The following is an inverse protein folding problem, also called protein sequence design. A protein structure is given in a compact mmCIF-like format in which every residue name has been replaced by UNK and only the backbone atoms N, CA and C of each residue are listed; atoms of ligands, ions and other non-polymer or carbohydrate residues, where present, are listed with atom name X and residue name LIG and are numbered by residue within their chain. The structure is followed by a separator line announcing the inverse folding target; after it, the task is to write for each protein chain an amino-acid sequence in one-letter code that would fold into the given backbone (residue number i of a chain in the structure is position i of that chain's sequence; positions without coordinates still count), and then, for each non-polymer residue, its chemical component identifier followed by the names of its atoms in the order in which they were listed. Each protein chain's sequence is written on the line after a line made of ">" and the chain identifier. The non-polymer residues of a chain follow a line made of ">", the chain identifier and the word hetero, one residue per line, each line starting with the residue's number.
data_IF_983570880995
#
_entry.id   IF_983570880995
#
_cell.length_a   1.000
_cell.length_b   1.000
_cell.length_c   1.000
_cell.angle_alpha   90.00
_cell.angle_beta   90.00
_cell.angle_gamma   90.00
#
_symmetry.space_group_name_H-M   'P 1'
#
loop_
_entity.id
_entity.type
_entity.pdbx_description
1 polymer ?
#
# COMPACT_ATOMS: atom_id res chain seq x y z
N UNK A 1 35.04 -25.97 -6.41
CA UNK A 1 35.21 -25.31 -5.12
C UNK A 1 35.26 -24.08 -4.96
N UNK A 2 36.21 -23.53 -6.34
CA UNK A 2 36.01 -21.95 -6.88
C UNK A 2 34.80 -21.76 -7.23
N UNK A 3 33.77 -22.74 -7.84
CA UNK A 3 32.67 -22.05 -8.52
C UNK A 3 31.85 -21.69 -7.20
N UNK A 4 32.20 -22.86 -6.44
CA UNK A 4 31.15 -22.67 -5.25
C UNK A 4 31.19 -21.13 -4.63
N UNK A 5 32.63 -20.30 -4.13
CA UNK A 5 32.44 -19.17 -3.87
C UNK A 5 32.22 -18.37 -5.18
N UNK A 6 31.86 -18.37 -6.26
CA UNK A 6 31.45 -17.84 -7.26
C UNK A 6 30.11 -17.40 -7.05
N UNK A 7 29.20 -18.94 -6.66
CA UNK A 7 28.01 -18.78 -6.96
C UNK A 7 27.22 -17.86 -6.10
N UNK A 8 27.92 -18.48 -4.64
CA UNK A 8 27.44 -17.60 -3.25
C UNK A 8 27.52 -16.06 -3.34
N UNK A 9 28.44 -16.07 -3.63
CA UNK A 9 29.08 -14.57 -4.15
C UNK A 9 27.97 -13.58 -4.86
N UNK A 10 27.75 -14.20 -6.06
CA UNK A 10 26.14 -13.57 -6.85
C UNK A 10 25.12 -13.80 -5.88
N UNK A 11 24.85 -14.73 -5.29
CA UNK A 11 23.57 -15.08 -4.54
C UNK A 11 23.86 -13.53 -3.46
N UNK A 12 24.43 -13.29 -2.95
CA UNK A 12 24.72 -12.43 -1.77
C UNK A 12 24.63 -11.04 -2.46
N UNK A 13 24.97 -10.88 -3.58
CA UNK A 13 24.73 -9.51 -4.62
C UNK A 13 23.04 -9.41 -4.95
N UNK A 14 22.41 -10.44 -5.02
CA UNK A 14 21.40 -10.17 -4.99
C UNK A 14 20.43 -10.32 -3.95
N UNK A 15 21.20 -10.39 -2.90
CA UNK A 15 19.97 -10.22 -1.61
C UNK A 15 20.22 -8.88 -1.45
N UNK A 16 21.34 -8.13 -1.71
CA UNK A 16 21.30 -6.60 -1.41
C UNK A 16 21.00 -5.69 -2.19
N UNK A 17 20.26 -6.27 -2.87
CA UNK A 17 19.03 -5.29 -4.38
C UNK A 17 17.79 -4.90 -3.01
N UNK A 18 17.80 -3.75 -3.39
CA UNK A 18 16.35 -3.46 -2.53
C UNK A 18 14.91 -3.79 -3.47
N UNK A 19 14.34 -4.28 -2.78
CA UNK A 19 13.25 -4.35 -4.01
C UNK A 19 11.80 -3.21 -3.52
N UNK A 20 11.31 -2.56 -4.78
CA UNK A 20 10.36 -1.47 -4.28
C UNK A 20 9.05 -2.71 -4.09
N UNK A 21 8.59 -1.55 -2.79
CA UNK A 21 7.14 -2.08 -3.00
C UNK A 21 5.85 -1.32 -2.40
N UNK A 22 4.61 -2.11 -1.96
CA UNK A 22 3.64 -1.06 -1.86
C UNK A 22 3.27 -1.40 -0.44
N UNK A 23 3.31 -0.75 0.54
CA UNK A 23 2.66 -0.51 1.58
C UNK A 23 0.70 0.08 1.85
N UNK A 24 0.13 -0.72 2.49
CA UNK A 24 -1.46 -0.65 2.61
C UNK A 24 -1.41 0.05 4.02
N UNK A 25 -2.46 0.77 3.84
CA UNK A 25 -3.10 1.40 5.62
C UNK A 25 -4.65 1.22 4.77
N UNK A 26 -5.41 0.74 5.92
CA UNK A 26 -6.82 0.62 6.00
C UNK A 26 -7.10 -0.03 7.75
N UNK A 27 -8.29 0.96 7.85
CA UNK A 27 -8.91 0.58 9.11
C UNK A 27 -9.39 -0.72 8.68
N UNK A 28 -9.22 -1.60 10.29
CA UNK A 28 -9.56 -2.84 10.60
C UNK A 28 -10.84 -3.13 10.55
N UNK A 29 -11.58 -2.47 11.30
CA UNK A 29 -13.24 -1.75 11.38
C UNK A 29 -14.06 -0.49 11.12
N UNK A 30 -15.04 -0.52 10.80
CA UNK A 30 -15.45 0.82 10.59
C UNK A 30 -16.93 0.55 10.33
N UNK A 31 -18.09 1.43 10.82
CA UNK A 31 -19.19 1.28 10.62
C UNK A 31 -19.80 1.29 9.25
N UNK A 32 -21.08 0.83 8.96
CA UNK A 32 -21.93 1.79 7.88
C UNK A 32 -22.16 2.99 7.96
N UNK A 33 -22.39 3.62 6.90
CA UNK A 33 -22.60 4.74 7.22
C UNK A 33 -20.84 5.84 7.16
N UNK A 34 -20.08 5.33 7.19
CA UNK A 34 -19.17 5.96 7.67
C UNK A 34 -17.22 5.63 6.44
N UNK A 35 -17.42 7.37 6.78
CA UNK A 35 -16.47 7.85 5.41
C UNK A 35 -15.03 7.23 6.31
N UNK A 36 -14.12 6.34 5.25
CA UNK A 36 -12.75 6.23 5.80
C UNK A 36 -11.83 5.71 4.86
N UNK A 37 -10.26 5.91 5.18
CA UNK A 37 -9.59 6.06 3.89
C UNK A 37 -8.54 4.88 3.91
N UNK A 38 -8.17 4.29 2.73
CA UNK A 38 -7.38 3.71 2.24
C UNK A 38 -6.27 4.28 2.01
N UNK A 39 -5.05 4.14 1.96
CA UNK A 39 -3.56 4.65 1.81
C UNK A 39 -2.50 3.65 1.04
N UNK A 40 -1.98 3.84 0.01
CA UNK A 40 -1.53 2.62 -0.35
C UNK A 40 -0.05 3.75 -0.55
N UNK A 41 1.05 3.51 -0.10
CA UNK A 41 2.34 4.00 -0.10
C UNK A 41 3.53 3.36 -1.17
N UNK A 42 4.17 3.74 -1.88
CA UNK A 42 5.05 3.41 -2.65
C UNK A 42 6.42 3.78 -2.02
N UNK A 43 7.30 3.05 -2.51
CA UNK A 43 8.54 3.50 -1.67
C UNK A 43 9.60 3.98 -2.88
N UNK A 44 9.25 4.74 -3.74
CA UNK A 44 9.84 5.41 -5.07
C UNK A 44 8.84 6.10 -5.45
N UNK A 45 8.87 7.45 -6.36
CA UNK A 45 8.22 8.57 -6.82
C UNK A 45 8.81 8.13 -8.28
N UNK A 46 9.13 6.77 -8.57
CA UNK A 46 9.23 6.89 -9.97
C UNK A 46 8.05 5.85 -10.49
N UNK A 47 6.60 5.60 -10.43
CA UNK A 47 5.62 5.02 -10.39
C UNK A 47 4.94 5.44 -12.08
N UNK A 48 5.06 4.66 -13.07
CA UNK A 48 4.46 4.44 -14.23
C UNK A 48 3.25 4.67 -14.34
N UNK A 49 2.75 3.21 -12.74
CA UNK A 49 1.43 3.79 -13.88
C UNK A 49 0.67 2.79 -12.14
N UNK A 50 -0.25 3.50 -11.46
CA UNK A 50 -0.92 2.65 -10.13
C UNK A 50 -2.08 2.47 -10.36
N UNK A 51 -2.73 1.01 -9.95
CA UNK A 51 -4.30 1.13 -10.23
C UNK A 51 -4.60 0.09 -8.36
N UNK A 52 -5.21 0.77 -7.83
CA UNK A 52 -5.53 0.02 -6.59
C UNK A 52 -6.76 -1.07 -7.11
N UNK A 53 -6.71 -2.08 -5.88
CA UNK A 53 -7.42 -3.79 -6.28
C UNK A 53 -9.32 -3.01 -6.75
N UNK A 54 -9.52 -4.04 -6.93
CA UNK A 54 -11.01 -3.95 -7.00
C UNK A 54 -11.65 -3.80 -5.55
N UNK A 55 -12.99 -2.24 -5.51
CA UNK A 55 -13.69 -2.30 -4.57
C UNK A 55 -14.73 -3.09 -4.45
N UNK A 56 -15.43 -4.36 -3.63
CA UNK A 56 -16.01 -4.74 -3.54
C UNK A 56 -17.54 -4.59 -3.36
N UNK A 57 -18.27 -4.98 -3.91
CA UNK A 57 -19.65 -4.16 -3.50
C UNK A 57 -20.18 -4.29 -2.25
N UNK A 58 -20.67 -3.38 -2.01
CA UNK A 58 -20.99 -2.43 -0.32
C UNK A 58 -20.13 -1.64 -0.06
N UNK A 59 -18.86 -1.39 -0.52
CA UNK A 59 -18.00 -0.38 -0.41
C UNK A 59 -17.85 0.88 -1.29
N UNK A 60 -17.73 2.01 -1.24
CA UNK A 60 -17.76 2.96 -2.43
C UNK A 60 -16.63 3.90 -2.70
N UNK A 61 -16.30 3.96 -3.69
CA UNK A 61 -15.20 4.81 -3.66
C UNK A 61 -15.94 6.45 -3.96
N UNK A 62 -15.95 7.34 -2.96
CA UNK A 62 -16.21 8.85 -3.01
C UNK A 62 -15.27 9.45 -3.64
N UNK A 63 -14.06 9.34 -3.30
CA UNK A 63 -13.30 10.46 -3.54
C UNK A 63 -11.79 9.83 -4.01
N UNK A 64 -10.66 10.37 -4.47
CA UNK A 64 -8.76 9.84 -4.80
C UNK A 64 -9.02 9.21 -6.21
N UNK A 65 -7.99 9.07 -5.98
CA UNK A 65 -7.09 9.14 -5.18
C UNK A 65 -6.46 9.97 -5.66
N UNK A 66 -6.06 10.71 -3.57
CA UNK A 66 -5.26 11.71 -3.70
C UNK A 66 -3.79 11.43 -3.46
N UNK A 67 -2.97 12.13 -4.46
CA UNK A 67 -1.45 11.69 -4.46
C UNK A 67 -0.87 12.76 -3.60
N UNK A 68 0.24 12.24 -2.52
CA UNK A 68 1.21 13.16 -1.80
C UNK A 68 2.86 12.57 -2.23
N UNK A 69 3.59 13.30 -2.13
CA UNK A 69 4.97 12.71 -2.30
C UNK A 69 5.73 13.39 -1.07
N UNK A 70 6.88 12.70 -0.83
CA UNK A 70 7.46 12.42 0.32
C UNK A 70 8.79 12.54 -0.09
N UNK A 71 10.14 12.98 0.49
CA UNK A 71 11.17 12.51 -0.25
C UNK A 71 12.25 13.31 1.71
N UNK A 72 12.99 12.46 1.85
CA UNK A 72 13.62 12.71 2.59
C UNK A 72 15.41 12.63 2.70
N UNK A 73 16.13 13.62 3.30
CA UNK A 73 17.67 13.88 3.09
C UNK A 73 17.86 13.57 4.29
N UNK A 74 18.87 12.88 4.11
CA UNK A 74 19.82 12.50 5.86
C UNK A 74 21.37 12.28 5.56
N UNK A 75 21.85 13.44 6.10
CA UNK A 75 23.67 13.13 6.02
C UNK A 75 24.05 12.84 7.56
N UNK A 76 24.68 11.35 7.78
CA UNK A 76 25.41 10.92 9.24
C UNK A 76 26.05 10.77 8.38
N UNK A 77 27.37 11.20 9.67
CA UNK A 77 28.69 10.91 9.75
C UNK A 77 29.38 10.81 8.22
N UNK A 78 29.19 11.73 7.08
CA UNK A 78 29.77 11.80 6.23
C UNK A 78 28.74 10.98 5.33
N UNK A 79 28.15 10.55 5.72
CA UNK A 79 27.51 9.06 4.88
C UNK A 79 25.87 10.25 4.51
N UNK A 80 25.80 10.04 3.53
CA UNK A 80 24.26 10.55 2.53
C UNK A 80 23.35 9.81 2.13
N UNK A 81 22.09 9.29 2.63
CA UNK A 81 20.86 8.39 2.62
C UNK A 81 19.95 9.66 2.29
N UNK A 82 19.05 9.23 1.11
CA UNK A 82 17.84 9.65 0.76
C UNK A 82 16.94 8.64 0.80
N UNK A 83 15.33 8.99 0.95
CA UNK A 83 14.60 8.12 0.21
C UNK A 83 13.21 9.17 0.12
N UNK A 84 12.33 8.24 -0.94
CA UNK A 84 11.41 8.61 -1.53
C UNK A 84 10.48 7.98 -1.58
N UNK A 85 8.83 8.71 -1.64
CA UNK A 85 7.81 7.67 -1.36
C UNK A 85 6.64 8.60 -2.24
N UNK A 86 5.59 7.72 -2.64
CA UNK A 86 4.57 8.82 -3.23
C UNK A 86 3.22 7.52 -2.99
N UNK A 87 2.13 8.41 -2.01
CA UNK A 87 0.66 7.79 -1.41
C UNK A 87 -0.26 8.28 -2.02
N UNK A 88 -0.93 7.05 -2.58
CA UNK A 88 -2.46 7.43 -3.24
C UNK A 88 -3.30 6.72 -2.09
N UNK A 89 -4.27 7.99 -1.62
CA UNK A 89 -5.45 7.89 -0.69
C UNK A 89 -6.65 7.87 -1.40
N UNK A 90 -7.48 6.91 -0.67
CA UNK A 90 -8.84 6.86 -1.57
C UNK A 90 -9.72 6.91 0.16
N UNK A 91 -10.50 7.92 -0.32
CA UNK A 91 -11.96 8.38 0.52
C UNK A 91 -12.85 6.63 0.23
N UNK A 92 -13.56 6.13 1.03
CA UNK A 92 -14.13 4.93 1.00
C UNK A 92 -15.70 5.19 1.35
N UNK A 93 -16.87 4.62 1.01
CA UNK A 93 -17.61 4.91 2.14
C UNK A 93 -18.54 3.51 2.19
N UNK A 94 -18.66 3.22 3.46
CA UNK A 94 -19.24 1.21 3.56
C UNK A 94 -20.99 2.10 3.60
N UNK A 95 -21.35 0.95 3.01
CA UNK A 95 -22.93 1.21 2.48
C UNK A 95 -23.42 0.47 3.25
N UNK A 96 -22.92 -1.34 3.54
CA UNK A 96 -23.84 -2.56 4.43
C UNK A 96 -22.30 -3.17 4.46
N UNK A 97 -23.05 -3.52 6.40
CA UNK A 97 -21.96 -4.34 6.94
C UNK A 97 -21.36 -5.90 6.07
N UNK A 98 -20.70 -5.95 6.65
CA UNK A 98 -20.36 -7.12 6.24
C UNK A 98 -18.49 -7.24 6.61
N UNK A 99 -17.95 -8.81 6.10
CA UNK A 99 -16.72 -8.72 5.96
C UNK A 99 -16.04 -8.29 4.60
N UNK A 100 -15.17 -7.06 4.37
CA UNK A 100 -14.79 -7.42 3.04
C UNK A 100 -13.07 -7.33 2.50
N UNK A 101 -12.96 -8.11 1.57
CA UNK A 101 -11.54 -7.70 1.21
C UNK A 101 -11.30 -7.34 0.26
N UNK A 102 -10.71 -6.01 0.20
CA UNK A 102 -9.90 -5.48 -0.79
C UNK A 102 -8.43 -5.84 -1.45
N UNK A 103 -8.32 -6.61 -2.53
CA UNK A 103 -6.82 -6.76 -3.44
C UNK A 103 -6.29 -6.26 -3.50
N UNK A 104 -4.93 -6.52 -3.28
CA UNK A 104 -3.47 -5.49 -3.10
C UNK A 104 -3.48 -5.01 -4.28
N UNK A 105 -3.29 -3.56 -4.60
CA UNK A 105 -3.35 -2.27 -5.78
C UNK A 105 -1.57 -2.88 -6.08
N UNK A 106 -1.81 -2.27 -7.28
CA UNK A 106 -0.65 -2.94 -8.50
C UNK A 106 0.17 -1.63 -8.68
N UNK A 107 1.24 -1.44 -8.91
CA UNK A 107 1.86 -0.23 -9.48
C UNK A 107 3.30 -1.01 -10.50
N UNK A 108 3.52 -0.30 -11.53
CA UNK A 108 4.36 -0.37 -12.70
C UNK A 108 5.55 0.73 -12.34
N UNK A 109 6.80 -0.33 -12.05
CA UNK A 109 7.98 0.84 -11.74
C UNK A 109 9.32 0.16 -12.14
N UNK A 110 9.66 0.99 -13.39
CA UNK A 110 10.05 0.86 -14.05
C UNK A 110 10.48 -0.81 -15.17
N UNK A 111 9.52 -0.42 -15.41
CA UNK A 111 8.98 -1.97 -16.34
C UNK A 111 8.67 -3.23 -15.52
N UNK A 112 8.45 -3.11 -14.21
CA UNK A 112 8.33 -4.31 -13.60
C UNK A 112 6.97 -3.71 -12.67
N UNK A 113 6.06 -4.64 -12.17
CA UNK A 113 4.96 -4.63 -11.54
C UNK A 113 4.92 -5.29 -10.40
N UNK A 114 4.81 -4.04 -9.16
CA UNK A 114 5.16 -4.83 -7.56
C UNK A 114 3.40 -4.67 -7.36
N UNK A 115 3.13 -5.55 -5.95
CA UNK A 115 1.78 -5.76 -5.50
C UNK A 115 1.89 -5.29 -3.52
N UNK A 116 0.89 -4.85 -3.42
CA UNK A 116 0.53 -4.54 -2.02
C UNK A 116 -0.07 -5.80 -1.58
N UNK A 117 -0.11 -6.23 -0.27
CA UNK A 117 -1.05 -7.28 0.20
C UNK A 117 -2.47 -6.76 0.36
N UNK A 118 -3.15 -7.62 0.07
CA UNK A 118 -4.89 -7.03 0.23
C UNK A 118 -5.29 -6.81 1.79
N UNK A 119 -6.46 -6.18 1.94
CA UNK A 119 -6.91 -6.05 3.22
C UNK A 119 -7.93 -6.39 3.44
N UNK A 120 -7.95 -6.85 4.73
CA UNK A 120 -9.93 -6.98 5.42
C UNK A 120 -10.17 -5.68 6.36
N UNK A 121 -11.66 -5.53 6.22
CA UNK A 121 -12.08 -4.77 6.74
C UNK A 121 -13.36 -5.31 6.95
N UNK A 122 -13.73 -4.79 7.91
CA UNK A 122 -15.21 -5.41 9.37
C UNK A 122 -15.34 -3.97 9.34
N UNK A 123 -16.99 -4.23 8.21
CA UNK A 123 -18.37 -3.07 8.58
C UNK A 123 -18.94 -3.67 9.27
N UNK A 124 -19.39 -2.85 10.77
CA UNK A 124 -20.49 -3.35 11.41
C UNK A 124 -21.41 -2.82 11.70
N UNK A 125 -23.13 -2.73 11.26
CA UNK A 125 -24.25 -1.95 11.16
C UNK A 125 -23.85 -1.24 11.83
N UNK A 126 -24.81 0.07 11.74
CA UNK A 126 -24.76 1.24 12.20
C UNK A 126 -25.45 0.98 13.89
N UNK A 127 -24.44 1.18 14.71
CA UNK A 127 -24.94 1.32 16.43
C UNK A 127 -26.14 2.35 16.33
N UNK A 128 -27.02 1.78 16.60
CA UNK A 128 -28.01 2.44 17.08
C UNK A 128 -28.20 2.38 18.41
N UNK A 129 -27.99 2.67 18.42
CA UNK A 129 -27.43 2.56 19.83
C UNK A 129 -28.63 2.43 20.36
N UNK A 130 -29.01 2.12 20.12
CA UNK A 130 -28.82 2.06 20.37
C UNK A 130 -29.80 1.75 20.83
N UNK A 131 -29.99 1.62 20.70
CA UNK A 131 -30.11 1.15 21.32
C UNK A 131 -30.55 1.12 21.59
N UNK A 132 -30.88 1.29 21.74
CA UNK A 132 -30.96 1.16 22.19
C UNK A 132 -31.72 0.88 22.06
#
# INVERSE_FOLDING_TARGET
>A
MRRLGLILYILLMVLSVKAQSISVWAPSAVSTGENFRIAYTVNTQNVEEFRAGNIPAGIEVIAGPYTSSQSSFQMVNGHTSSSSSITYTYTLYAEKAGNYTIPGARAKIGGHTVTSKSVCIKVTGARRQNGN
#
